data_IF_469612185214
#
_entry.id   IF_469612185214
#
_cell.length_a   1.000
_cell.length_b   1.000
_cell.length_c   1.000
_cell.angle_alpha   90.00
_cell.angle_beta   90.00
_cell.angle_gamma   90.00
#
_symmetry.space_group_name_H-M   'P 1'
#
loop_
_entity.id
_entity.type
_entity.pdbx_description
1 polymer ?
#
# COMPACT_ATOMS: atom_id res chain seq x y z
N UNK A 1 10.57 -13.60 -10.11
CA UNK A 1 8.72 -12.43 -9.88
C UNK A 1 8.10 -13.51 -9.61
N UNK A 2 7.38 -14.59 -10.27
CA UNK A 2 6.55 -15.67 -10.24
C UNK A 2 6.14 -16.02 -8.72
N UNK A 3 7.33 -16.32 -8.29
CA UNK A 3 7.72 -16.58 -6.81
C UNK A 3 6.50 -16.01 -5.96
N UNK A 4 6.74 -14.59 -6.23
CA UNK A 4 6.27 -13.81 -5.30
C UNK A 4 4.40 -13.12 -5.48
N UNK A 5 3.66 -13.59 -6.18
CA UNK A 5 2.72 -14.01 -7.07
C UNK A 5 2.20 -15.16 -6.40
N UNK A 6 2.54 -16.27 -6.19
CA UNK A 6 2.75 -17.21 -5.66
C UNK A 6 2.51 -17.45 -4.03
N UNK A 7 3.46 -16.67 -3.53
CA UNK A 7 3.39 -16.56 -1.85
C UNK A 7 1.98 -15.52 -1.82
N UNK A 8 1.62 -14.37 -3.00
CA UNK A 8 1.04 -13.67 -1.79
C UNK A 8 -0.41 -14.67 -2.28
N UNK A 9 -0.60 -15.67 -3.59
CA UNK A 9 -1.93 -16.89 -3.29
C UNK A 9 -1.85 -17.61 -1.87
N UNK A 10 -0.60 -17.90 -1.28
CA UNK A 10 -0.19 -19.20 -0.25
C UNK A 10 -1.12 -18.16 1.01
N UNK A 11 -0.60 -16.74 1.32
CA UNK A 11 -1.32 -15.90 2.10
C UNK A 11 -2.65 -15.49 1.82
N UNK A 12 -3.45 -16.15 1.24
CA UNK A 12 -4.79 -15.95 0.89
C UNK A 12 -5.00 -14.53 0.13
N UNK A 13 -4.02 -13.94 -0.39
CA UNK A 13 -4.55 -12.64 -1.61
C UNK A 13 -5.30 -13.10 -2.50
N UNK A 14 -6.54 -12.04 -3.20
CA UNK A 14 -7.22 -12.30 -4.59
C UNK A 14 -6.49 -12.37 -5.36
N UNK A 15 -6.11 -12.03 -5.21
CA UNK A 15 -5.05 -11.36 -6.86
C UNK A 15 -3.92 -11.12 -6.60
N UNK A 16 -2.77 -11.61 -7.69
CA UNK A 16 -0.97 -10.81 -7.46
C UNK A 16 -0.66 -10.43 -8.39
N UNK A 17 -0.21 -9.42 -8.73
CA UNK A 17 0.27 -9.53 -10.43
C UNK A 17 1.63 -8.40 -10.18
N UNK A 18 2.81 -8.81 -11.02
CA UNK A 18 3.74 -8.00 -11.21
C UNK A 18 3.60 -7.49 -12.54
N UNK A 19 4.17 -5.69 -12.06
CA UNK A 19 3.82 -4.94 -13.15
C UNK A 19 5.22 -4.12 -13.28
N UNK A 20 5.35 -3.33 -14.37
CA UNK A 20 6.44 -2.32 -14.12
C UNK A 20 5.76 -1.10 -13.67
N UNK A 21 6.69 -0.32 -13.38
CA UNK A 21 6.68 1.25 -12.37
C UNK A 21 5.69 1.93 -13.19
N UNK A 22 6.20 1.85 -14.87
CA UNK A 22 5.35 2.87 -16.14
C UNK A 22 3.57 2.35 -16.01
N UNK A 23 3.06 1.41 -15.12
CA UNK A 23 2.20 0.51 -15.33
C UNK A 23 1.21 1.97 -13.81
N UNK A 24 2.16 2.42 -12.59
CA UNK A 24 1.32 2.77 -11.68
C UNK A 24 0.77 4.67 -12.28
N UNK A 25 0.13 4.69 -11.81
CA UNK A 25 -0.38 5.94 -12.16
C UNK A 25 -0.57 7.45 -11.02
N UNK A 26 0.50 8.31 -11.20
CA UNK A 26 0.30 9.13 -10.07
C UNK A 26 -0.20 10.27 -10.25
N UNK A 27 -1.54 10.98 -9.34
CA UNK A 27 -2.15 12.09 -9.54
C UNK A 27 -1.78 13.06 -8.05
N UNK A 28 -2.05 13.99 -8.16
CA UNK A 28 -2.06 15.32 -7.06
C UNK A 28 -3.07 15.18 -6.19
N UNK A 29 -4.43 14.70 -7.12
CA UNK A 29 -5.45 14.79 -6.50
C UNK A 29 -5.69 13.61 -4.94
N UNK A 30 -4.80 12.55 -5.36
CA UNK A 30 -4.92 11.61 -4.35
C UNK A 30 -4.37 11.83 -2.96
N UNK A 31 -3.69 13.19 -3.17
CA UNK A 31 -2.73 13.90 -2.04
C UNK A 31 -4.07 14.51 -1.09
N UNK A 32 -4.82 15.60 -2.32
CA UNK A 32 -5.73 16.13 -1.70
C UNK A 32 -6.74 15.12 -1.14
N UNK A 33 -7.42 14.24 -1.62
CA UNK A 33 -7.98 13.16 -0.70
C UNK A 33 -7.49 12.51 0.18
N UNK A 34 -6.19 12.67 0.73
CA UNK A 34 -5.43 12.24 1.49
C UNK A 34 -5.66 13.44 2.55
N UNK A 35 -5.45 14.50 2.40
CA UNK A 35 -5.20 15.52 3.14
C UNK A 35 -6.62 15.99 4.00
N UNK A 36 -7.43 16.19 3.21
CA UNK A 36 -8.73 16.57 3.52
C UNK A 36 -10.29 15.93 3.39
N UNK A 37 -9.94 14.93 3.04
CA UNK A 37 -11.01 13.37 2.89
C UNK A 37 -10.68 12.51 3.35
N UNK A 38 -9.65 12.02 4.38
CA UNK A 38 -9.21 11.44 5.39
C UNK A 38 -9.87 11.60 6.75
N UNK A 39 -10.46 10.69 7.90
CA UNK A 39 -10.78 10.66 8.98
C UNK A 39 -9.27 11.29 9.95
N UNK A 40 -8.48 10.20 9.58
CA UNK A 40 -7.37 10.11 10.48
C UNK A 40 -6.28 10.97 9.93
N UNK A 41 -6.37 11.74 9.14
CA UNK A 41 -5.61 12.76 8.64
C UNK A 41 -4.54 13.64 9.91
N UNK A 42 -5.62 14.46 10.60
CA UNK A 42 -5.61 15.33 11.56
C UNK A 42 -5.08 14.50 12.71
N UNK A 43 -5.03 13.32 12.96
CA UNK A 43 -4.49 12.98 14.13
C UNK A 43 -2.81 12.61 13.51
N UNK A 44 -1.78 14.03 13.47
CA UNK A 44 -0.40 13.62 13.15
C UNK A 44 0.24 12.52 13.99
N UNK A 45 0.26 11.64 13.79
CA UNK A 45 0.83 10.08 14.33
C UNK A 45 1.81 9.76 13.31
N UNK A 46 2.05 8.45 13.47
CA UNK A 46 3.45 8.01 12.36
C UNK A 46 2.76 6.77 11.19
N UNK A 47 1.68 6.56 11.17
CA UNK A 47 0.84 5.95 10.50
C UNK A 47 0.54 7.00 8.92
N UNK A 48 0.00 8.80 9.53
CA UNK A 48 0.19 9.73 8.45
C UNK A 48 1.19 10.92 8.04
N UNK A 49 2.33 10.30 8.66
CA UNK A 49 3.63 10.66 7.97
C UNK A 49 4.39 10.86 6.79
N UNK A 50 3.96 12.13 6.01
CA UNK A 50 5.07 12.16 4.75
C UNK A 50 7.04 11.39 4.84
N UNK A 51 7.43 11.83 6.31
CA UNK A 51 8.61 12.07 7.03
C UNK A 51 9.66 12.89 5.49
N UNK A 52 8.27 14.24 5.32
CA UNK A 52 8.53 15.26 4.84
C UNK A 52 9.28 15.38 3.53
N UNK A 53 8.75 14.43 2.72
CA UNK A 53 8.72 13.91 1.17
C UNK A 53 8.06 14.84 0.34
N UNK A 54 8.49 15.41 -0.74
CA UNK A 54 7.90 16.06 -2.01
C UNK A 54 7.01 14.94 -2.69
N UNK A 55 5.81 15.04 -3.17
CA UNK A 55 5.11 14.26 -4.11
C UNK A 55 5.91 14.27 -5.42
N UNK A 56 7.31 14.67 -6.07
CA UNK A 56 7.87 13.99 -7.20
C UNK A 56 8.85 13.68 -6.64
N UNK A 57 9.56 13.39 -5.27
CA UNK A 57 10.09 12.73 -4.47
C UNK A 57 9.64 11.04 -4.57
N UNK A 58 8.86 11.21 -3.78
CA UNK A 58 7.53 9.85 -3.85
C UNK A 58 7.72 9.16 -5.70
N UNK A 59 7.29 10.03 -6.29
CA UNK A 59 6.99 9.37 -7.21
C UNK A 59 8.49 9.21 -7.86
N UNK A 60 9.17 9.67 -8.28
CA UNK A 60 11.26 9.45 -8.30
C UNK A 60 11.48 8.25 -7.38
N UNK A 61 11.04 8.03 -6.54
CA UNK A 61 11.37 6.50 -5.68
C UNK A 61 10.44 5.34 -6.36
N UNK A 62 9.19 5.43 -6.28
CA UNK A 62 8.85 4.46 -6.92
C UNK A 62 8.94 3.76 -8.91
N UNK A 63 10.08 5.12 -9.28
CA UNK A 63 9.60 4.52 -10.64
C UNK A 63 11.72 4.17 -10.40
N UNK A 64 11.76 4.62 -9.53
CA UNK A 64 13.88 3.92 -9.25
C UNK A 64 13.60 1.90 -9.16
N UNK A 65 12.70 1.34 -8.92
CA UNK A 65 12.29 0.10 -9.17
C UNK A 65 11.89 -0.77 -10.71
N UNK A 66 12.56 -1.81 -10.45
CA UNK A 66 12.38 -2.48 -11.60
C UNK A 66 11.11 -3.38 -12.37
N UNK A 67 10.47 -3.91 -10.83
CA UNK A 67 9.17 -4.31 -10.78
C UNK A 67 8.33 -3.90 -9.54
N UNK A 68 6.97 -3.85 -9.72
CA UNK A 68 6.28 -3.89 -8.76
C UNK A 68 5.16 -5.21 -8.56
N UNK A 69 5.05 -5.42 -7.67
CA UNK A 69 3.83 -6.52 -7.09
C UNK A 69 2.67 -5.92 -6.50
N UNK A 70 1.48 -6.06 -7.25
CA UNK A 70 0.38 -5.08 -6.87
C UNK A 70 -0.35 -6.58 -6.25
N UNK A 71 -1.07 -6.16 -5.07
CA UNK A 71 -2.04 -7.44 -4.50
C UNK A 71 -3.25 -6.36 -4.23
N UNK A 72 -4.13 -7.73 -4.24
CA UNK A 72 -5.51 -7.65 -4.03
C UNK A 72 -5.74 -8.29 -2.55
N UNK A 73 -7.09 -7.51 -1.99
CA UNK A 73 -7.54 -8.69 -0.77
C UNK A 73 -9.09 -7.91 -0.41
N UNK A 74 -9.85 -8.18 0.16
CA UNK A 74 -11.07 -7.16 1.20
C UNK A 74 -10.58 -7.32 2.46
N UNK A 75 -9.97 -7.89 2.82
CA UNK A 75 -9.59 -7.72 4.26
C UNK A 75 -8.14 -7.40 4.28
N UNK A 76 -8.30 -5.86 4.99
CA UNK A 76 -7.47 -4.96 5.41
C UNK A 76 -6.19 -5.67 6.53
N UNK A 77 -6.26 -6.16 7.29
CA UNK A 77 -5.43 -6.84 8.01
C UNK A 77 -4.83 -8.18 7.15
N UNK A 78 -5.79 -8.62 6.62
CA UNK A 78 -4.77 -9.67 5.60
C UNK A 78 -4.27 -9.36 4.24
N UNK A 79 -4.48 -8.29 4.03
CA UNK A 79 -3.23 -7.69 3.16
C UNK A 79 -2.42 -6.59 3.71
N UNK A 80 -2.58 -6.19 4.87
CA UNK A 80 -1.45 -5.30 5.85
C UNK A 80 -0.13 -6.28 6.22
N UNK A 81 -0.34 -7.46 6.45
CA UNK A 81 0.77 -8.90 6.92
C UNK A 81 1.05 -9.68 5.80
N UNK A 82 -0.06 -9.72 4.81
CA UNK A 82 0.65 -10.32 4.20
C UNK A 82 2.06 -9.50 2.94
N UNK A 83 1.38 -7.72 2.56
CA UNK A 83 2.46 -7.50 2.12
C UNK A 83 3.53 -7.37 2.78
N UNK A 84 3.99 -7.58 4.22
CA UNK A 84 4.88 -7.47 4.87
C UNK A 84 5.86 -8.41 5.04
N UNK A 85 4.94 -9.91 5.27
CA UNK A 85 5.56 -11.02 4.66
C UNK A 85 6.68 -11.50 3.29
N UNK A 86 5.84 -10.61 2.18
CA UNK A 86 6.37 -10.62 1.03
C UNK A 86 7.42 -10.04 0.75
N UNK A 87 7.34 -8.09 1.71
CA UNK A 87 8.77 -7.49 1.57
C UNK A 87 9.77 -8.02 2.22
N UNK A 88 9.24 -8.90 3.65
CA UNK A 88 10.57 -9.50 3.84
C UNK A 88 11.05 -10.70 3.07
N UNK A 89 10.20 -11.75 2.92
CA UNK A 89 10.80 -12.73 1.94
C UNK A 89 11.78 -12.54 0.76
N UNK A 90 11.11 -11.14 -0.20
CA UNK A 90 12.18 -10.59 -0.77
C UNK A 90 13.08 -10.11 -0.67
N UNK A 91 13.22 -8.86 0.44
CA UNK A 91 14.65 -8.34 1.25
C UNK A 91 15.26 -10.20 1.28
N UNK A 92 15.41 -11.24 1.59
CA UNK A 92 15.90 -11.86 2.30
C UNK A 92 16.45 -13.09 0.43
N UNK A 93 15.49 -12.63 -0.35
CA UNK A 93 15.92 -13.05 -1.42
C UNK A 93 16.84 -12.31 -2.36
N UNK A 94 17.44 -11.07 -1.82
CA UNK A 94 18.70 -10.24 -2.12
C UNK A 94 17.90 -9.33 -2.70
N UNK A 95 16.58 -9.11 -2.58
CA UNK A 95 16.12 -7.48 -3.15
C UNK A 95 16.05 -6.69 -1.87
N UNK A 96 17.37 -6.18 -1.57
CA UNK A 96 17.50 -5.06 -0.25
C UNK A 96 17.08 -4.01 -0.96
N UNK A 97 16.47 -3.57 -1.69
CA UNK A 97 15.53 -2.47 -1.49
C UNK A 97 13.84 -2.67 -1.43
N UNK A 98 13.94 -4.12 -1.60
CA UNK A 98 12.34 -4.53 -1.13
C UNK A 98 11.55 -3.53 0.18
N UNK A 99 10.20 -2.84 -0.46
CA UNK A 99 9.69 -2.13 0.06
C UNK A 99 8.28 -2.33 0.15
N UNK A 100 7.23 -2.49 0.93
CA UNK A 100 5.74 -2.11 0.81
C UNK A 100 4.98 -0.60 0.91
N UNK A 101 4.13 -0.49 0.46
CA UNK A 101 3.30 0.77 0.35
C UNK A 101 2.33 0.08 0.73
N UNK A 102 1.32 0.42 1.89
CA UNK A 102 0.05 -0.23 2.36
C UNK A 102 -0.40 1.04 3.49
N UNK A 103 -1.48 1.29 3.79
CA UNK A 103 -2.51 1.34 4.91
C UNK A 103 -2.11 0.60 5.64
N UNK A 104 -1.10 1.09 7.35
CA UNK A 104 -1.44 0.49 8.25
C UNK A 104 -2.72 -0.41 8.71
N UNK A 105 -3.26 -1.84 8.85
CA UNK A 105 -4.17 -2.76 9.90
C UNK A 105 -3.69 -3.45 10.30
N UNK A 106 -2.61 -3.75 10.94
CA UNK A 106 -1.99 -4.73 11.88
C UNK A 106 -2.86 -4.75 13.03
N UNK A 107 -3.27 -3.63 13.86
CA UNK A 107 -3.77 -4.16 15.07
C UNK A 107 -5.18 -4.00 15.14
N UNK A 108 -5.62 -5.05 15.37
CA UNK A 108 -7.54 -5.03 16.01
C UNK A 108 -7.87 -3.48 16.56
N UNK A 109 -7.06 -2.96 17.34
CA UNK A 109 -7.20 -1.21 18.17
C UNK A 109 -6.03 -1.23 18.17
N UNK A 110 -6.03 0.13 17.53
CA UNK A 110 -4.58 0.88 17.16
C UNK A 110 -4.18 1.48 18.47
N UNK A 111 -3.32 1.61 18.91
CA UNK A 111 -2.90 2.30 20.34
C UNK A 111 -2.27 3.60 20.45
N UNK A 112 -2.40 3.96 18.95
CA UNK A 112 -1.61 5.55 18.29
C UNK A 112 -3.37 6.36 18.30
N UNK A 113 -4.14 5.35 18.16
CA UNK A 113 -5.19 5.72 18.38
C UNK A 113 -5.71 6.13 19.59
N UNK A 114 -5.25 5.97 20.71
CA UNK A 114 -5.44 5.98 22.02
C UNK A 114 -4.45 7.04 22.59
N UNK A 115 -3.65 7.64 21.83
CA UNK A 115 -2.66 8.51 22.13
C UNK A 115 -1.47 7.99 22.73
N UNK A 116 -1.30 6.59 22.73
CA UNK A 116 -0.17 5.96 22.95
C UNK A 116 0.61 5.47 22.07
N UNK A 117 2.14 5.38 22.25
CA UNK A 117 3.35 5.54 21.05
C UNK A 117 2.87 3.66 20.55
N UNK A 118 2.89 3.66 19.24
CA UNK A 118 2.92 2.31 18.36
C UNK A 118 3.70 1.16 18.92
N UNK A 119 2.90 0.30 19.29
CA UNK A 119 4.15 -0.77 19.50
C UNK A 119 5.00 -1.82 18.65
N UNK A 120 4.75 -1.52 17.23
CA UNK A 120 5.43 -1.86 16.19
C UNK A 120 5.60 -0.66 14.94
N UNK A 121 6.59 0.54 15.48
CA UNK A 121 6.91 2.03 14.69
C UNK A 121 7.67 1.17 13.05
N UNK A 122 8.83 0.21 13.48
CA UNK A 122 9.52 -0.46 12.03
C UNK A 122 8.99 -0.72 11.17
N UNK A 123 7.04 -1.42 11.59
CA UNK A 123 6.71 -2.71 10.59
C UNK A 123 5.56 -0.64 9.55
N UNK A 124 5.66 0.25 10.14
CA UNK A 124 5.01 1.61 9.77
C UNK A 124 5.27 1.69 7.85
N UNK A 125 4.34 1.66 7.13
CA UNK A 125 4.94 2.24 5.83
C UNK A 125 3.55 2.86 5.38
N UNK A 126 3.87 3.73 4.39
CA UNK A 126 3.35 4.80 4.04
C UNK A 126 1.76 4.18 3.04
N UNK A 127 0.82 4.98 3.74
CA UNK A 127 -0.38 4.47 2.50
C UNK A 127 -0.13 5.22 1.00
N UNK A 128 -1.02 4.40 -0.18
CA UNK A 128 -0.66 4.86 -1.23
C UNK A 128 -1.45 6.17 -1.75
N UNK A 129 -2.26 6.50 -1.02
CA UNK A 129 -2.81 7.71 -1.36
C UNK A 129 -1.93 8.66 -0.44
N UNK A 130 -1.00 8.69 0.24
CA UNK A 130 -0.34 9.56 0.79
C UNK A 130 0.97 9.37 -0.26
N UNK A 131 1.40 8.37 -0.72
CA UNK A 131 2.54 8.31 -1.83
C UNK A 131 2.00 9.29 -2.94
N UNK A 132 0.49 9.38 -3.42
CA UNK A 132 0.30 9.99 -4.45
C UNK A 132 -0.19 9.31 -5.81
N UNK A 133 -0.26 7.51 -5.15
CA UNK A 133 -0.82 6.91 -6.51
C UNK A 133 -2.19 7.06 -6.75
N UNK A 134 -2.51 6.62 -7.78
CA UNK A 134 -4.03 6.90 -8.60
C UNK A 134 -4.65 5.40 -8.47
N UNK A 135 -5.03 4.45 -7.09
CA UNK A 135 -5.30 3.05 -7.47
C UNK A 135 -6.29 3.03 -7.90
N UNK A 136 -7.24 3.80 -8.33
CA UNK A 136 -8.81 3.40 -9.33
C UNK A 136 -7.90 3.37 -10.44
N UNK A 137 -7.33 4.43 -11.37
CA UNK A 137 -6.72 4.09 -12.54
C UNK A 137 -5.73 2.87 -12.77
N UNK A 138 -5.04 2.88 -11.56
CA UNK A 138 -3.65 2.01 -12.06
C UNK A 138 -4.70 0.72 -11.77
N UNK A 139 -5.64 0.15 -10.72
CA UNK A 139 -5.66 -1.60 -10.27
C UNK A 139 -6.77 -1.48 -12.22
N UNK A 140 -7.62 -0.71 -12.60
CA UNK A 140 -8.52 -0.45 -13.78
C UNK A 140 -7.82 -0.96 -15.11
N UNK A 141 -6.61 0.00 -15.01
CA UNK A 141 -5.35 -0.57 -15.88
C UNK A 141 -5.47 -2.05 -16.38
N UNK A 142 -5.29 -2.48 -15.30
CA UNK A 142 -4.96 -3.85 -14.67
C UNK A 142 -5.78 -5.12 -15.09
N UNK A 143 -6.64 -4.71 -15.39
CA UNK A 143 -8.19 -5.19 -15.12
C UNK A 143 -8.63 -5.58 -14.22
N UNK A 144 -7.99 -5.39 -12.52
CA UNK A 144 -8.43 -5.36 -11.57
C UNK A 144 -9.58 -4.66 -11.15
N UNK A 145 -10.74 -5.06 -10.04
CA UNK A 145 -12.12 -4.63 -9.62
C UNK A 145 -11.75 -3.48 -8.98
N UNK A 146 -12.10 -2.29 -9.12
CA UNK A 146 -12.01 -0.99 -8.35
C UNK A 146 -12.95 -0.12 -8.77
N UNK A 147 -14.24 -0.16 -8.24
CA UNK A 147 -15.29 1.00 -8.50
C UNK A 147 -15.59 1.41 -7.19
N UNK A 148 -16.13 2.54 -7.29
CA UNK A 148 -16.75 3.28 -6.57
C UNK A 148 -18.20 2.99 -5.60
N UNK A 149 -17.85 2.71 -4.26
CA UNK A 149 -18.72 2.44 -3.51
C UNK A 149 -20.02 3.19 -3.08
N UNK A 150 -21.33 2.29 -3.51
CA UNK A 150 -22.52 2.77 -3.06
C UNK A 150 -22.94 3.28 -2.00
N UNK A 151 -22.85 2.00 -1.60
CA UNK A 151 -23.68 1.88 0.08
C UNK A 151 -22.24 1.21 0.95
N UNK A 152 -22.64 1.59 2.22
CA UNK A 152 -21.51 0.92 3.55
C UNK A 152 -21.54 0.12 3.66
N UNK A 153 -22.37 -1.15 3.32
CA UNK A 153 -22.07 -2.24 3.02
C UNK A 153 -21.12 -3.03 1.92
N UNK A 154 -21.03 -2.20 1.35
CA UNK A 154 -20.61 -2.51 -0.03
C UNK A 154 -18.80 -3.12 0.22
N UNK A 155 -18.17 -4.35 -0.58
CA UNK A 155 -17.43 -5.02 -0.60
C UNK A 155 -15.85 -3.86 -0.81
N UNK A 156 -15.15 -3.45 -0.04
CA UNK A 156 -13.77 -2.74 -0.55
C UNK A 156 -12.64 -3.59 -1.01
N UNK A 157 -12.63 -3.18 -2.43
CA UNK A 157 -11.36 -3.66 -2.75
C UNK A 157 -9.90 -3.03 -2.30
N UNK A 158 -9.56 -3.86 -1.94
CA UNK A 158 -8.10 -2.95 -1.04
C UNK A 158 -6.96 -3.76 -1.83
N UNK A 159 -6.07 -2.42 -2.41
CA UNK A 159 -4.83 -2.74 -2.98
C UNK A 159 -3.71 -2.20 -1.93
N UNK A 160 -2.60 -3.23 -1.94
CA UNK A 160 -1.42 -2.62 -1.48
C UNK A 160 0.08 -3.29 -2.46
N UNK A 161 1.18 -2.88 -2.48
CA UNK A 161 2.09 -2.89 -3.51
C UNK A 161 3.70 -3.37 -2.66
N UNK A 162 3.97 -4.31 -3.31
CA UNK A 162 5.85 -4.67 -2.83
C UNK A 162 6.67 -4.08 -3.97
N UNK A 163 7.40 -2.78 -3.53
CA UNK A 163 8.10 -2.14 -4.62
C UNK A 163 9.58 -3.51 -5.02
N UNK A 164 10.17 -4.15 -5.67
CA UNK A 164 11.10 -4.90 -6.17
C UNK A 164 12.23 -4.69 -6.98
N UNK A 165 13.34 -4.67 -6.59
CA UNK A 165 14.64 -4.24 -7.38
C UNK A 165 15.72 -5.28 -7.34
#
# INVERSE_FOLDING_TARGET
MEKYVQLAGNLNMIDAMIISPKQIFFDIRAILKCRWGCEDYSDQNIRCSTRGTTFQERVEMIKRYNHILVVHSHDPRALSAGLLEIEKTAFLDGYYYAFAIRTCNLCKVCSVQKGNRCPHPEKVRPCDQSFGIDVYKTTRNLGLPCEVLQKKDDIQNRYGFVLLS
#
